data_IF_799089068205
#
_entry.id   IF_799089068205
#
_cell.length_a   1.000
_cell.length_b   1.000
_cell.length_c   1.000
_cell.angle_alpha   90.00
_cell.angle_beta   90.00
_cell.angle_gamma   90.00
#
_symmetry.space_group_name_H-M   'P 1'
#
loop_
_entity.id
_entity.type
_entity.pdbx_description
1 polymer ?
#
# COMPACT_ATOMS: atom_id res chain seq x y z
N UNK A 1 -24.85 -0.06 -13.82
CA UNK A 1 -25.37 -1.29 -14.66
C UNK A 1 -24.30 -2.71 -13.32
N UNK A 2 -23.56 -2.18 -12.66
CA UNK A 2 -22.28 -3.47 -11.70
C UNK A 2 -23.28 -4.09 -11.18
N UNK A 3 -24.09 -3.53 -10.15
CA UNK A 3 -24.52 -3.81 -8.54
C UNK A 3 -25.02 -5.31 -8.66
N UNK A 4 -25.59 -6.24 -10.04
CA UNK A 4 -26.65 -7.33 -9.93
C UNK A 4 -25.48 -9.09 -10.28
N UNK A 5 -24.09 -8.11 -11.07
CA UNK A 5 -23.55 -9.72 -11.31
C UNK A 5 -22.57 -9.92 -10.54
N UNK A 6 -21.90 -9.36 -9.58
CA UNK A 6 -21.61 -9.87 -8.25
C UNK A 6 -22.20 -10.10 -7.49
N UNK A 7 -23.34 -9.78 -6.80
CA UNK A 7 -24.40 -10.41 -6.50
C UNK A 7 -24.68 -12.57 -6.34
N UNK A 8 -24.87 -11.71 -7.97
CA UNK A 8 -25.35 -13.57 -8.55
C UNK A 8 -24.44 -14.67 -8.79
N UNK A 9 -22.86 -14.12 -8.55
CA UNK A 9 -21.77 -15.41 -8.71
C UNK A 9 -21.40 -15.67 -7.40
N UNK A 10 -22.06 -14.73 -5.90
CA UNK A 10 -21.24 -14.61 -4.58
C UNK A 10 -21.88 -16.21 -3.88
N UNK A 11 -21.27 -17.05 -3.72
CA UNK A 11 -22.12 -18.51 -3.48
C UNK A 11 -21.11 -18.77 -1.68
N UNK A 12 -22.32 -19.18 -0.70
CA UNK A 12 -21.66 -19.31 0.80
C UNK A 12 -20.60 -20.04 0.90
N UNK A 13 -20.01 -20.78 0.13
CA UNK A 13 -18.15 -21.18 -0.53
C UNK A 13 -17.47 -20.06 -0.55
N UNK A 14 -17.31 -19.44 -1.39
CA UNK A 14 -16.91 -17.94 -1.38
C UNK A 14 -16.93 -17.30 -0.64
N UNK A 15 -17.95 -16.94 0.04
CA UNK A 15 -17.89 -15.99 1.12
C UNK A 15 -16.99 -16.53 2.31
N UNK A 16 -17.20 -17.67 2.72
CA UNK A 16 -16.23 -18.31 3.65
C UNK A 16 -14.99 -18.36 3.15
N UNK A 17 -14.53 -19.03 1.94
CA UNK A 17 -13.19 -18.93 1.62
C UNK A 17 -12.71 -17.24 1.92
N UNK A 18 -12.98 -16.19 1.32
CA UNK A 18 -12.78 -14.94 1.37
C UNK A 18 -12.37 -14.58 3.19
N UNK A 19 -13.17 -14.98 3.78
CA UNK A 19 -12.91 -14.75 5.31
C UNK A 19 -12.47 -15.69 5.20
N UNK A 20 -11.82 -16.40 5.41
CA UNK A 20 -11.05 -17.45 5.70
C UNK A 20 -9.44 -17.03 5.17
N UNK A 21 -9.24 -16.17 3.75
CA UNK A 21 -8.29 -15.64 3.49
C UNK A 21 -7.74 -14.10 4.11
N UNK A 22 -8.73 -13.80 4.56
CA UNK A 22 -8.78 -12.46 5.32
C UNK A 22 -8.34 -12.44 6.68
N UNK A 23 -8.78 -13.69 7.31
CA UNK A 23 -8.58 -14.05 8.75
C UNK A 23 -7.36 -14.80 9.12
N UNK A 24 -6.66 -14.78 8.25
CA UNK A 24 -5.13 -16.25 7.96
C UNK A 24 -4.70 -16.19 9.21
N UNK A 25 -4.27 -15.43 9.89
CA UNK A 25 -3.75 -15.29 10.81
C UNK A 25 -2.29 -14.84 11.17
N UNK A 26 -1.50 -14.27 10.21
CA UNK A 26 -0.73 -13.27 10.17
C UNK A 26 -0.71 -12.17 11.29
N UNK A 27 0.75 -11.52 11.52
CA UNK A 27 0.49 -10.23 12.04
C UNK A 27 -0.42 -9.17 11.20
N UNK A 28 -0.13 -9.30 10.23
CA UNK A 28 -0.56 -7.90 8.72
C UNK A 28 -2.18 -8.61 8.18
N UNK A 29 -2.88 -9.61 9.27
CA UNK A 29 -4.10 -9.90 8.82
C UNK A 29 -5.07 -8.61 9.26
N UNK A 30 -6.29 -8.93 8.88
CA UNK A 30 -7.47 -7.74 9.45
C UNK A 30 -6.76 -6.31 9.48
N UNK A 31 -5.56 -5.64 8.39
CA UNK A 31 -5.03 -4.32 8.78
C UNK A 31 -5.89 -3.29 7.74
N UNK A 32 -6.06 -3.78 7.01
CA UNK A 32 -7.05 -2.78 5.57
C UNK A 32 -8.95 -3.46 5.55
N UNK A 33 -9.93 -2.49 5.23
CA UNK A 33 -10.78 -2.31 4.69
C UNK A 33 -10.97 -3.07 3.75
N UNK A 34 -12.27 -3.86 3.72
CA UNK A 34 -12.75 -4.65 2.06
C UNK A 34 -13.35 -3.67 1.95
N UNK A 35 -12.91 -3.92 0.00
CA UNK A 35 -13.91 -2.87 -1.08
C UNK A 35 -15.01 -2.15 -0.65
N UNK A 36 -15.55 -1.07 -0.99
CA UNK A 36 -16.81 -1.12 -0.82
C UNK A 36 -17.49 -1.86 -1.71
N UNK A 37 -17.44 -2.13 -2.75
CA UNK A 37 -18.29 -2.75 -3.47
C UNK A 37 -18.59 -4.28 -3.05
N UNK A 38 -17.81 -4.86 -2.39
CA UNK A 38 -17.19 -6.05 -1.70
C UNK A 38 -18.10 -6.28 -0.52
N UNK A 39 -18.29 -4.98 0.42
CA UNK A 39 -18.91 -4.90 1.71
C UNK A 39 -20.08 -5.13 2.09
N UNK A 40 -20.95 -5.35 0.95
CA UNK A 40 -22.36 -5.38 1.12
C UNK A 40 -22.41 -7.03 1.12
N UNK A 41 -21.62 -7.98 0.81
CA UNK A 41 -21.53 -9.66 0.45
C UNK A 41 -20.73 -9.87 1.63
N UNK A 42 -19.75 -9.23 2.07
CA UNK A 42 -18.42 -9.58 3.02
C UNK A 42 -18.13 -8.30 4.10
N UNK A 43 -19.15 -8.71 5.20
CA UNK A 43 -19.39 -7.97 6.11
C UNK A 43 -17.79 -8.67 7.37
N UNK A 44 -16.90 -7.34 7.50
CA UNK A 44 -15.57 -8.31 8.37
C UNK A 44 -14.83 -6.95 9.58
N UNK A 45 -16.28 -5.80 8.91
CA UNK A 45 -15.81 -4.64 9.90
C UNK A 45 -15.44 -4.80 11.29
N UNK A 46 -16.04 -6.12 12.41
CA UNK A 46 -15.82 -6.15 13.68
C UNK A 46 -14.24 -7.10 13.71
N UNK A 47 -14.05 -7.29 12.71
CA UNK A 47 -12.58 -8.09 12.58
C UNK A 47 -11.37 -7.15 12.80
N UNK A 48 -11.68 -5.75 12.28
CA UNK A 48 -10.94 -5.02 11.70
C UNK A 48 -9.84 -4.74 13.05
N UNK A 49 -8.70 -4.29 12.77
CA UNK A 49 -7.82 -3.61 14.43
C UNK A 49 -7.97 -2.41 14.15
N UNK A 50 -8.96 -1.53 15.33
CA UNK A 50 -9.08 0.41 15.31
C UNK A 50 -8.22 0.99 15.08
N UNK A 51 -7.12 0.64 15.26
CA UNK A 51 -5.84 1.16 15.38
C UNK A 51 -5.43 1.66 13.66
N UNK A 52 -5.60 0.98 13.01
CA UNK A 52 -4.94 1.10 11.82
C UNK A 52 -5.44 1.42 10.30
N UNK A 53 -6.45 2.44 10.79
CA UNK A 53 -8.15 2.28 9.81
C UNK A 53 -8.02 3.12 8.97
N UNK A 54 -7.22 4.10 8.44
CA UNK A 54 -7.32 5.36 7.56
C UNK A 54 -8.01 5.40 6.29
N UNK A 55 -7.90 3.36 5.47
CA UNK A 55 -8.03 3.53 4.14
C UNK A 55 -8.89 4.54 3.29
N UNK A 56 -10.45 4.56 3.81
CA UNK A 56 -11.11 5.39 3.10
C UNK A 56 -10.49 6.84 2.83
N UNK A 57 -10.07 7.88 3.73
CA UNK A 57 -9.41 9.05 3.57
C UNK A 57 -8.19 8.66 3.23
N UNK A 58 -7.31 8.03 3.21
CA UNK A 58 -6.24 7.41 2.63
C UNK A 58 -6.16 7.74 0.90
N UNK A 59 -7.35 6.68 0.58
CA UNK A 59 -7.82 6.43 -0.83
C UNK A 59 -8.65 7.60 -1.24
N UNK A 60 -9.29 8.32 -0.77
CA UNK A 60 -9.67 9.65 -0.74
C UNK A 60 -8.70 10.93 -0.96
N UNK A 61 -7.93 10.88 -0.38
CA UNK A 61 -6.59 11.93 -0.57
C UNK A 61 -5.88 11.52 -1.46
N UNK A 62 -5.86 10.09 -1.90
CA UNK A 62 -4.95 9.86 -3.32
C UNK A 62 -5.49 10.50 -4.35
N UNK A 63 -7.07 10.08 -4.38
CA UNK A 63 -8.18 10.84 -5.56
C UNK A 63 -7.96 11.99 -5.61
N UNK A 64 -7.86 12.71 -4.47
CA UNK A 64 -7.86 14.14 -4.63
C UNK A 64 -6.30 15.04 -5.49
N UNK A 65 -5.30 14.16 -5.64
CA UNK A 65 -4.10 14.10 -6.34
C UNK A 65 -4.01 13.64 -7.67
N UNK A 66 -4.68 12.68 -7.58
CA UNK A 66 -4.79 12.15 -9.14
C UNK A 66 -5.94 11.29 -10.08
N UNK A 67 -6.09 12.40 -10.60
CA UNK A 67 -7.36 11.70 -11.25
C UNK A 67 -7.09 10.29 -12.57
N UNK A 68 -7.23 9.54 -11.58
CA UNK A 68 -7.31 8.24 -12.20
C UNK A 68 -7.80 7.99 -13.62
N UNK A 69 -8.49 8.74 -13.55
CA UNK A 69 -9.41 8.77 -15.44
C UNK A 69 -8.45 8.78 -16.40
N UNK A 70 -7.60 9.62 -16.19
CA UNK A 70 -6.62 10.19 -17.34
C UNK A 70 -5.17 9.33 -17.05
N UNK A 71 -5.05 8.24 -16.08
CA UNK A 71 -4.29 7.36 -15.66
C UNK A 71 -3.91 5.71 -16.62
N UNK A 72 -3.20 5.56 -17.42
CA UNK A 72 -3.16 4.09 -17.63
C UNK A 72 -2.73 3.13 -16.79
N UNK A 73 -1.45 3.54 -15.75
CA UNK A 73 -1.21 2.56 -15.29
C UNK A 73 -1.08 3.19 -13.53
N UNK A 74 -1.28 2.38 -12.69
CA UNK A 74 -0.74 2.52 -11.38
C UNK A 74 -0.33 0.76 -10.32
N UNK A 75 0.94 0.99 -9.65
CA UNK A 75 1.12 -0.53 -9.00
C UNK A 75 0.91 -0.23 -7.10
N UNK A 76 0.30 -0.74 -6.71
CA UNK A 76 0.15 -0.82 -5.20
C UNK A 76 1.35 -1.86 -4.59
N UNK A 77 2.34 -1.29 -3.96
CA UNK A 77 3.26 -2.16 -3.52
C UNK A 77 3.23 -2.57 -2.03
N UNK A 78 3.33 -3.85 -1.58
CA UNK A 78 2.41 -4.68 -0.70
C UNK A 78 1.57 -4.01 -0.62
N UNK A 79 0.27 -4.38 -1.26
CA UNK A 79 -1.52 -4.29 -1.06
C UNK A 79 -2.03 -4.70 -0.08
N UNK A 80 -1.32 -5.96 0.60
CA UNK A 80 -2.40 -6.39 1.96
C UNK A 80 -3.58 -7.23 1.42
N UNK A 81 -4.79 -6.82 1.92
CA UNK A 81 -6.07 -7.35 0.74
C UNK A 81 -6.49 -6.61 -0.50
N UNK A 82 -5.96 -5.81 -0.19
CA UNK A 82 -6.07 -4.93 -1.66
C UNK A 82 -6.55 -3.83 -1.82
N UNK A 83 -7.57 -3.15 -0.43
CA UNK A 83 -8.30 -2.03 -0.66
C UNK A 83 -7.62 -1.05 -1.66
N UNK A 84 -7.08 -0.46 -1.66
CA UNK A 84 -6.19 0.31 -2.58
C UNK A 84 -6.93 -0.02 -4.30
N UNK A 85 -5.74 -1.08 -4.48
CA UNK A 85 -5.17 -1.84 -6.10
C UNK A 85 -7.27 -2.25 -6.60
N UNK A 86 -8.09 -2.90 -5.75
CA UNK A 86 -9.00 -3.35 -5.90
C UNK A 86 -10.64 -1.94 -6.37
N UNK A 87 -9.87 -1.20 -5.23
CA UNK A 87 -11.00 0.14 -5.57
C UNK A 87 -11.05 0.96 -6.40
N UNK A 88 -9.13 0.89 -6.80
CA UNK A 88 -9.18 1.76 -7.90
C UNK A 88 -9.50 1.24 -9.62
N UNK A 89 -9.15 -0.37 -9.32
CA UNK A 89 -9.15 -1.21 -10.54
C UNK A 89 -11.08 -1.09 -11.02
N UNK A 90 -11.66 -1.28 -9.91
CA UNK A 90 -13.35 -1.10 -9.98
C UNK A 90 -14.04 0.51 -10.39
N UNK A 91 -13.15 1.35 -9.96
CA UNK A 91 -13.87 2.48 -9.83
C UNK A 91 -13.58 2.93 -11.49
N UNK A 92 -11.73 2.67 -11.78
CA UNK A 92 -11.41 3.24 -13.33
C UNK A 92 -11.30 2.01 -14.19
N UNK A 93 -11.94 0.94 -14.77
CA UNK A 93 -12.10 0.13 -16.03
C UNK A 93 -11.13 0.03 -16.91
N UNK A 94 -10.44 1.36 -17.29
CA UNK A 94 -9.57 1.47 -18.20
C UNK A 94 -7.76 1.30 -17.67
N UNK A 95 -7.90 1.87 -16.23
CA UNK A 95 -7.08 1.76 -15.39
C UNK A 95 -6.19 0.79 -15.22
N UNK A 96 -4.82 0.39 -15.85
CA UNK A 96 -4.26 -0.50 -15.21
C UNK A 96 -3.51 -1.04 -14.03
N UNK A 97 -4.30 -1.71 -13.02
CA UNK A 97 -3.52 -1.99 -11.62
C UNK A 97 -2.99 -3.19 -11.44
N UNK A 98 -1.78 -3.13 -10.95
CA UNK A 98 -0.55 -4.29 -10.33
C UNK A 98 -0.91 -4.25 -8.99
N UNK A 99 -1.05 -5.30 -8.18
CA UNK A 99 -1.42 -5.39 -6.83
C UNK A 99 0.17 -6.45 -6.78
N UNK A 100 0.73 -5.71 -5.97
CA UNK A 100 2.63 -6.27 -5.55
C UNK A 100 1.85 -7.01 -4.11
N UNK A 101 2.03 -7.91 -3.74
CA UNK A 101 1.74 -8.39 -2.35
C UNK A 101 2.63 -9.86 -2.16
N UNK A 102 3.22 -10.05 -1.14
CA UNK A 102 4.23 -10.36 -0.29
C UNK A 102 3.62 -11.84 -0.01
N UNK A 103 2.34 -11.85 1.15
CA UNK A 103 1.86 -12.82 1.66
C UNK A 103 1.11 -13.75 0.64
N UNK A 104 1.12 -15.01 0.54
CA UNK A 104 0.58 -15.86 -0.33
C UNK A 104 -1.64 -15.64 -0.29
N UNK A 105 -1.78 -15.57 1.11
CA UNK A 105 -3.24 -15.37 1.43
C UNK A 105 -3.67 -14.29 1.32
N UNK A 106 -2.88 -13.25 0.98
CA UNK A 106 -3.65 -11.89 1.23
C UNK A 106 -3.93 -11.84 -0.57
N UNK A 107 -2.29 -12.25 -1.46
CA UNK A 107 -2.42 -12.34 -2.72
C UNK A 107 -3.67 -12.99 -3.50
N UNK A 108 -4.19 -13.79 -3.12
CA UNK A 108 -5.22 -15.14 -3.03
C UNK A 108 -6.46 -14.32 -2.85
N UNK A 109 -6.19 -13.28 -1.47
CA UNK A 109 -7.67 -12.62 -1.60
C UNK A 109 -8.09 -11.67 -2.36
N UNK A 110 -7.30 -11.15 -2.95
CA UNK A 110 -7.26 -9.87 -3.63
C UNK A 110 -7.38 -10.80 -4.78
N UNK A 111 -7.21 -11.86 -6.07
CA UNK A 111 -7.31 -12.21 -6.85
C UNK A 111 -8.18 -13.08 -7.00
N UNK A 112 -8.77 -13.49 -5.61
CA UNK A 112 -10.22 -14.51 -5.20
C UNK A 112 -11.41 -12.99 -5.86
N UNK A 113 -11.32 -12.04 -4.68
CA UNK A 113 -12.19 -11.04 -4.79
C UNK A 113 -12.22 -10.20 -6.33
N UNK A 114 -10.90 -10.24 -6.96
CA UNK A 114 -11.19 -9.66 -8.51
C UNK A 114 -11.18 -10.43 -9.42
N UNK A 115 -11.60 -11.59 -9.18
CA UNK A 115 -12.44 -12.95 -9.91
C UNK A 115 -13.72 -12.62 -10.27
N UNK A 116 -14.45 -12.86 -8.64
CA UNK A 116 -15.64 -12.99 -8.42
C UNK A 116 -16.26 -11.30 -8.74
N UNK A 117 -15.72 -10.29 -8.79
CA UNK A 117 -15.80 -9.03 -9.30
C UNK A 117 -15.98 -8.84 -10.82
N UNK A 118 -15.28 -9.84 -11.50
CA UNK A 118 -14.88 -9.08 -13.08
C UNK A 118 -13.88 -8.60 -13.40
N UNK A 119 -12.73 -8.04 -12.53
CA UNK A 119 -12.27 -7.17 -12.80
C UNK A 119 -10.44 -7.90 -13.50
N UNK A 120 -11.01 -7.41 -14.60
CA UNK A 120 -9.56 -7.82 -15.88
C UNK A 120 -8.48 -6.69 -16.14
N UNK A 121 -9.11 -5.73 -15.36
CA UNK A 121 -7.98 -4.58 -14.93
C UNK A 121 -6.87 -4.79 -14.02
N UNK A 122 -7.01 -5.71 -13.29
CA UNK A 122 -5.86 -6.23 -11.91
C UNK A 122 -5.18 -6.79 -12.16
N UNK A 123 -3.99 -6.87 -12.15
CA UNK A 123 -2.89 -7.69 -12.21
C UNK A 123 -2.29 -7.77 -10.94
N UNK A 124 -2.25 -9.21 -10.21
CA UNK A 124 -1.84 -9.61 -8.87
C UNK A 124 -0.68 -10.57 -8.69
N UNK A 125 0.07 -9.88 -8.10
CA UNK A 125 1.83 -10.74 -8.17
C UNK A 125 1.90 -10.73 -6.67
N UNK A 126 2.07 -12.12 -6.60
CA UNK A 126 2.67 -12.62 -5.35
C UNK A 126 3.87 -12.83 -4.93
N UNK A 127 4.97 -11.47 -4.32
CA UNK A 127 6.02 -11.56 -4.67
C UNK A 127 6.29 -10.44 -3.48
N UNK A 128 7.62 -10.69 -2.43
CA UNK A 128 8.25 -9.48 -1.71
C UNK A 128 8.66 -8.62 -2.64
N UNK A 129 8.73 -7.14 -2.62
CA UNK A 129 9.36 -6.55 -3.11
C UNK A 129 10.80 -6.47 -2.10
N UNK A 130 11.66 -6.73 -3.09
CA UNK A 130 13.10 -6.41 -2.30
C UNK A 130 14.29 -5.75 -3.05
N UNK A 131 15.68 -5.70 -3.04
CA UNK A 131 16.59 -5.53 -3.95
C UNK A 131 17.07 -6.26 -5.09
N UNK A 132 16.33 -7.28 -5.31
CA UNK A 132 16.20 -7.96 -6.54
C UNK A 132 15.24 -8.16 -7.58
N UNK A 133 14.01 -7.84 -6.50
CA UNK A 133 12.98 -7.34 -7.31
C UNK A 133 13.30 -6.67 -8.99
N UNK A 134 12.65 -7.30 -10.29
CA UNK A 134 12.59 -6.33 -11.53
C UNK A 134 12.41 -5.57 -11.45
N UNK A 135 12.69 -4.04 -11.46
CA UNK A 135 12.20 -2.87 -11.96
C UNK A 135 11.37 -2.48 -12.75
N UNK A 136 11.00 -3.49 -13.92
CA UNK A 136 9.71 -3.70 -14.45
C UNK A 136 8.07 -3.82 -13.72
N UNK A 137 8.44 -4.62 -12.84
CA UNK A 137 6.92 -4.74 -11.81
C UNK A 137 6.78 -3.52 -11.01
N UNK A 138 7.69 -2.56 -11.07
CA UNK A 138 7.40 -1.23 -10.48
C UNK A 138 6.77 0.04 -11.88
N UNK A 139 6.92 -0.29 -12.90
CA UNK A 139 6.95 0.42 -14.16
C UNK A 139 5.35 0.56 -14.51
N UNK A 140 5.13 1.86 -13.64
CA UNK A 140 3.59 2.56 -13.42
C UNK A 140 3.73 3.88 -13.58
N UNK A 141 2.93 4.65 -14.18
CA UNK A 141 2.33 6.43 -13.82
C UNK A 141 2.56 6.71 -12.28
N UNK A 142 1.78 5.75 -11.52
CA UNK A 142 1.96 5.89 -9.96
C UNK A 142 2.46 4.24 -9.45
N UNK A 143 3.02 4.96 -8.33
CA UNK A 143 3.19 3.75 -7.44
C UNK A 143 2.64 3.99 -6.19
N UNK A 144 2.11 3.47 -5.60
CA UNK A 144 1.54 3.45 -4.22
C UNK A 144 2.14 2.86 -3.03
N UNK A 145 2.88 3.40 -2.12
CA UNK A 145 4.15 2.57 -1.39
C UNK A 145 3.57 2.86 -0.12
N UNK A 146 2.35 2.09 0.63
CA UNK A 146 1.82 2.32 1.83
C UNK A 146 2.30 1.40 3.09
N UNK A 147 2.84 1.64 4.11
CA UNK A 147 3.38 1.24 5.35
C UNK A 147 4.24 -0.14 4.92
N UNK A 148 5.23 -0.42 3.57
CA UNK A 148 6.01 -1.48 3.60
C UNK A 148 7.42 -0.97 3.91
N UNK A 149 7.71 0.48 3.32
CA UNK A 149 8.52 0.34 3.22
C UNK A 149 9.87 0.34 4.39
N UNK A 150 9.34 0.72 5.42
CA UNK A 150 9.64 -0.24 7.17
C UNK A 150 9.77 -1.44 7.79
N UNK A 151 9.06 -2.58 6.64
CA UNK A 151 9.48 -3.70 7.17
C UNK A 151 10.90 -4.27 6.15
N UNK A 152 11.36 -3.44 5.42
CA UNK A 152 12.82 -3.70 4.63
C UNK A 152 13.24 -4.35 5.73
N UNK A 153 14.11 -5.66 5.12
CA UNK A 153 15.21 -6.62 5.71
C UNK A 153 14.73 -7.26 7.20
N UNK A 154 12.80 -7.08 7.43
CA UNK A 154 12.48 -7.82 8.52
C UNK A 154 11.45 -8.90 8.02
N UNK A 155 10.62 -8.59 7.03
CA UNK A 155 9.71 -9.48 6.55
C UNK A 155 10.45 -10.25 4.83
N UNK A 156 11.19 -9.31 4.14
CA UNK A 156 12.25 -10.44 3.21
C UNK A 156 13.71 -9.83 3.73
N UNK A 157 14.39 -10.88 2.68
CA UNK A 157 15.93 -11.30 2.76
C UNK A 157 17.28 -10.27 2.58
N UNK A 158 16.53 -9.22 2.77
CA UNK A 158 17.61 -8.08 2.51
C UNK A 158 18.69 -7.96 3.48
N UNK A 159 18.77 -8.52 4.26
CA UNK A 159 20.24 -9.03 5.15
C UNK A 159 20.47 -7.42 6.16
N UNK A 160 19.84 -6.64 6.30
CA UNK A 160 19.65 -5.70 7.45
C UNK A 160 19.44 -6.27 8.90
N UNK A 161 20.39 -5.54 9.62
CA UNK A 161 20.08 -6.42 10.83
C UNK A 161 20.18 -5.28 12.02
N UNK A 162 19.97 -4.22 11.41
CA UNK A 162 19.33 -3.42 12.84
C UNK A 162 19.26 -1.71 11.27
N UNK A 163 18.91 -0.70 12.58
CA UNK A 163 18.30 0.60 11.93
C UNK A 163 19.10 0.85 11.36
N UNK A 164 20.58 1.57 11.67
CA UNK A 164 21.82 1.93 11.45
C UNK A 164 21.86 1.39 9.73
N UNK A 165 21.41 0.25 9.66
CA UNK A 165 21.50 0.01 7.94
C UNK A 165 20.24 -0.01 6.86
N UNK A 166 19.31 0.77 7.68
CA UNK A 166 17.85 0.26 6.92
C UNK A 166 18.12 1.94 6.12
N UNK A 167 18.55 2.97 6.42
CA UNK A 167 18.33 4.08 5.37
C UNK A 167 19.02 3.83 4.13
N UNK A 168 20.67 3.43 3.93
CA UNK A 168 21.08 3.09 2.19
C UNK A 168 19.78 2.12 1.64
N UNK A 169 19.37 0.43 2.71
CA UNK A 169 18.33 -0.38 1.71
C UNK A 169 16.98 0.57 1.55
N UNK A 170 16.33 1.43 2.57
CA UNK A 170 15.42 2.37 2.02
C UNK A 170 15.61 3.19 0.75
N UNK A 171 16.21 3.85 0.73
CA UNK A 171 16.81 4.71 -0.67
C UNK A 171 16.99 3.76 -1.91
N UNK A 172 17.68 2.67 -1.80
CA UNK A 172 17.61 1.11 -3.09
C UNK A 172 16.44 1.26 -3.02
N UNK A 173 15.60 0.71 -2.22
CA UNK A 173 14.13 0.13 -2.61
C UNK A 173 13.29 1.53 -3.39
N UNK A 174 13.24 2.68 -2.57
CA UNK A 174 12.53 3.54 -3.42
C UNK A 174 12.96 3.80 -4.42
N UNK A 175 13.97 3.91 -4.82
CA UNK A 175 14.96 4.28 -6.20
C UNK A 175 14.92 3.16 -7.33
N UNK A 176 14.56 2.36 -7.06
CA UNK A 176 13.98 1.50 -7.88
C UNK A 176 12.20 1.86 -8.88
N UNK A 177 11.56 2.13 -7.92
CA UNK A 177 10.32 2.57 -8.38
C UNK A 177 10.52 4.11 -8.90
N UNK A 178 11.70 4.56 -9.44
CA UNK A 178 12.07 5.64 -9.96
C UNK A 178 12.41 5.64 -11.34
N UNK A 179 11.27 6.43 -12.08
CA UNK A 179 11.84 6.21 -13.57
C UNK A 179 10.68 7.32 -13.99
N UNK A 180 11.64 7.71 -15.04
CA UNK A 180 11.05 9.92 -15.84
C UNK A 180 9.45 9.75 -15.40
N UNK A 181 9.07 11.02 -15.29
CA UNK A 181 8.05 10.87 -15.34
C UNK A 181 6.72 10.28 -13.81
N UNK A 182 7.51 9.53 -13.49
CA UNK A 182 6.63 8.60 -12.29
C UNK A 182 6.34 9.29 -10.98
N UNK A 183 5.26 9.11 -10.62
CA UNK A 183 4.45 9.85 -9.58
C UNK A 183 4.74 8.69 -8.20
N UNK A 184 4.85 8.93 -6.86
CA UNK A 184 5.21 7.91 -5.57
C UNK A 184 4.72 8.89 -5.05
N UNK A 185 3.41 7.97 -4.16
CA UNK A 185 2.70 8.13 -3.24
C UNK A 185 3.29 6.95 -1.98
N UNK A 186 4.02 8.17 -0.87
CA UNK A 186 5.34 7.37 0.05
C UNK A 186 3.64 7.85 1.39
N UNK A 187 3.93 6.26 2.18
CA UNK A 187 3.33 6.04 3.72
C UNK A 187 4.61 5.61 4.34
N UNK A 188 5.17 5.61 5.47
CA UNK A 188 6.11 4.85 6.13
C UNK A 188 5.69 4.88 7.28
N UNK A 189 5.79 3.55 8.32
CA UNK A 189 5.83 4.14 9.82
C UNK A 189 7.48 4.23 9.71
N UNK A 190 7.51 4.47 11.49
CA UNK A 190 9.39 5.14 12.12
C UNK A 190 10.08 4.04 12.93
N UNK A 191 9.38 2.92 12.69
CA UNK A 191 9.72 1.94 13.68
C UNK A 191 9.40 0.77 12.65
N UNK A 192 11.38 -0.08 12.86
CA UNK A 192 11.83 -0.87 11.92
C UNK A 192 10.70 -2.51 12.28
N UNK A 193 10.04 -2.60 11.09
CA UNK A 193 9.50 -4.14 11.04
C UNK A 193 8.54 -3.60 12.14
N UNK A 194 7.59 -2.47 12.37
CA UNK A 194 6.61 -2.33 13.26
C UNK A 194 6.90 -1.83 15.07
N UNK A 195 8.23 -2.52 15.32
CA UNK A 195 8.71 -2.75 16.60
C UNK A 195 9.08 -1.32 17.08
N UNK A 196 8.21 -1.12 18.47
CA UNK A 196 8.17 0.40 19.19
C UNK A 196 9.65 0.23 19.64
N UNK A 197 10.57 -0.59 20.22
CA UNK A 197 11.43 -1.05 20.40
C UNK A 197 12.51 -0.57 19.41
N UNK A 198 12.57 -0.02 18.33
CA UNK A 198 13.51 -0.18 17.23
C UNK A 198 13.23 0.97 16.27
N UNK A 199 13.33 2.50 16.73
CA UNK A 199 12.49 3.32 16.27
C UNK A 199 13.60 3.52 15.39
N UNK A 200 13.34 4.24 13.63
CA UNK A 200 14.04 4.42 13.23
C UNK A 200 14.44 6.40 13.43
N UNK A 201 13.25 6.96 14.05
CA UNK A 201 13.13 7.85 14.13
C UNK A 201 12.36 8.25 15.66
N UNK A 202 13.42 9.17 16.49
CA UNK A 202 12.29 9.21 17.61
C UNK A 202 10.84 9.46 17.85
N UNK A 203 9.59 9.10 18.50
CA UNK A 203 8.41 8.43 18.21
C UNK A 203 7.70 10.24 18.13
N UNK A 204 7.73 10.73 19.44
CA UNK A 204 7.89 12.02 19.47
C UNK A 204 8.45 13.21 19.09
N UNK A 205 9.47 12.85 17.78
CA UNK A 205 10.03 13.80 16.92
C UNK A 205 9.55 14.12 15.43
N UNK A 206 8.36 14.78 15.58
CA UNK A 206 7.99 15.06 14.28
C UNK A 206 8.82 15.51 13.05
N UNK A 207 9.37 16.42 13.30
CA UNK A 207 10.73 17.41 12.48
C UNK A 207 12.05 16.61 12.25
N UNK A 208 11.72 15.57 13.26
CA UNK A 208 13.08 14.04 12.52
C UNK A 208 12.54 13.31 11.74
N UNK A 209 11.44 13.25 12.19
CA UNK A 209 10.56 12.46 11.07
C UNK A 209 10.59 12.98 9.93
N UNK A 210 10.01 14.49 9.56
CA UNK A 210 9.90 14.87 8.20
C UNK A 210 11.17 14.78 7.56
N UNK A 211 12.60 15.17 8.26
CA UNK A 211 14.02 15.49 7.72
C UNK A 211 14.23 14.22 7.48
N UNK A 212 13.76 13.08 7.99
CA UNK A 212 14.48 12.09 7.67
C UNK A 212 13.71 11.15 6.21
N UNK A 213 12.24 11.81 5.48
CA UNK A 213 11.99 11.56 4.71
C UNK A 213 12.57 11.95 3.42
N UNK A 214 12.23 13.49 3.95
CA UNK A 214 13.00 14.32 2.96
C UNK A 214 14.16 13.64 2.54
N UNK A 215 15.59 13.59 3.55
CA UNK A 215 16.66 12.88 3.33
C UNK A 215 16.25 11.64 2.29
N UNK A 216 15.83 10.95 2.72
CA UNK A 216 15.20 9.49 2.20
C UNK A 216 14.73 9.48 0.74
N UNK A 217 14.08 10.71 0.71
CA UNK A 217 13.51 10.26 -1.21
C UNK A 217 14.47 11.41 -2.02
N UNK A 218 14.88 12.12 -1.42
CA UNK A 218 16.16 13.14 -2.15
C UNK A 218 17.50 11.91 -2.41
N UNK A 219 17.35 11.12 -1.65
CA UNK A 219 18.42 9.96 -1.68
C UNK A 219 17.92 9.00 -3.03
N UNK A 220 16.19 8.52 -2.76
CA UNK A 220 16.08 7.65 -4.11
C UNK A 220 15.62 9.18 -5.13
N UNK A 221 16.52 9.79 -5.57
CA UNK A 221 15.85 10.92 -6.40
C UNK A 221 14.55 11.00 -6.32
N UNK A 222 13.97 11.30 -5.37
CA UNK A 222 12.21 12.41 -6.01
C UNK A 222 12.82 13.19 -5.22
N UNK A 223 11.57 14.43 -5.43
CA UNK A 223 11.26 15.74 -4.74
C UNK A 223 9.86 15.81 -4.27
N UNK A 224 9.72 16.39 -3.42
CA UNK A 224 8.07 15.97 -2.22
C UNK A 224 7.62 17.30 -3.11
N UNK A 225 6.43 17.36 -3.26
CA UNK A 225 5.27 17.99 -4.33
C UNK A 225 4.80 18.15 -3.36
N UNK A 226 4.03 17.67 -2.59
CA UNK A 226 2.97 17.70 -1.39
C UNK A 226 3.08 17.14 -0.34
N UNK A 227 2.62 17.71 0.94
CA UNK A 227 2.87 16.91 2.31
C UNK A 227 1.35 16.60 2.91
N UNK A 228 0.76 15.81 2.49
CA UNK A 228 -0.75 15.25 3.09
C UNK A 228 -0.48 15.08 4.68
N UNK A 229 -0.53 15.67 5.92
CA UNK A 229 -0.44 15.60 7.25
C UNK A 229 -1.86 14.72 7.33
N UNK A 230 -2.09 13.61 8.31
CA UNK A 230 -2.92 12.42 8.73
C UNK A 230 -4.31 13.31 9.53
N UNK A 231 -5.37 12.67 9.43
CA UNK A 231 -5.68 12.82 10.01
C UNK A 231 -5.81 11.67 11.57
N UNK A 232 -5.56 12.68 12.14
CA UNK A 232 -5.31 12.29 14.06
C UNK A 232 -7.03 11.59 13.92
N UNK A 233 -6.44 9.85 14.10
CA UNK A 233 -7.05 9.01 14.64
C UNK A 233 -7.38 9.64 16.57
N UNK A 234 -9.46 9.76 17.05
CA UNK A 234 -9.55 10.04 17.81
C UNK A 234 -9.10 9.17 19.45
N UNK A 235 -8.33 8.14 18.97
CA UNK A 235 -7.85 7.40 20.33
C UNK A 235 -6.60 7.40 20.41
N UNK A 236 -6.21 8.52 20.51
CA UNK A 236 -4.88 8.59 21.05
C UNK A 236 -3.34 8.35 21.40
N UNK A 237 -3.64 7.09 20.25
CA UNK A 237 -1.82 6.45 19.77
C UNK A 237 -1.60 6.67 18.45
N UNK A 238 -0.92 8.16 19.03
CA UNK A 238 -0.36 9.09 17.76
C UNK A 238 0.58 8.16 16.33
N UNK A 239 -0.02 7.81 15.87
CA UNK A 239 0.75 7.57 14.48
C UNK A 239 0.88 8.14 13.39
N UNK A 240 1.32 9.34 13.45
CA UNK A 240 1.21 10.23 12.82
C UNK A 240 1.72 9.59 10.74
N UNK A 241 0.64 9.28 10.82
CA UNK A 241 1.18 9.17 9.21
C UNK A 241 1.57 9.83 8.22
N UNK A 242 2.64 10.44 7.39
CA UNK A 242 2.06 11.46 6.82
C UNK A 242 2.70 10.69 4.50
N UNK A 243 1.52 10.70 4.15
CA UNK A 243 0.96 10.75 2.42
C UNK A 243 1.76 11.83 2.03
N UNK A 244 3.35 11.71 0.75
CA UNK A 244 4.08 12.18 0.53
C UNK A 244 3.65 11.93 -1.36
N UNK A 245 2.69 12.22 -1.74
CA UNK A 245 2.81 12.35 -3.46
C UNK A 245 4.42 13.06 -3.77
N UNK A 246 4.71 12.66 -4.52
CA UNK A 246 6.57 12.33 -5.54
C UNK A 246 6.26 12.30 -7.21
N UNK A 247 6.81 13.61 -7.66
CA UNK A 247 7.34 13.68 -8.95
C UNK A 247 9.07 13.28 -8.74
N UNK A 248 9.32 12.73 -9.98
CA UNK A 248 10.79 12.67 -10.51
C UNK A 248 11.20 14.13 -10.81
N UNK A 249 12.70 14.34 -9.98
CA UNK A 249 13.65 15.59 -10.95
C UNK A 249 13.90 15.25 -11.83
N UNK A 250 14.13 15.71 -12.37
CA UNK A 250 15.48 15.70 -13.52
C UNK A 250 16.05 16.70 -12.74
N UNK A 251 17.13 16.19 -12.33
CA UNK A 251 18.65 17.03 -12.59
C UNK A 251 19.38 17.30 -13.46
N UNK A 252 19.02 17.84 -14.59
CA UNK A 252 20.00 18.32 -15.89
C UNK A 252 21.76 18.38 -15.69
#
# INVERSE_FOLDING_TARGET
MWNIAVAESLTTQHVAELKRLYLDGTKHSCYQNVPRFMSRHIDLSEKLQPLWRDDVPRLDLVREYFDFSHLASVVDVGANTGYFSLSLAFDHPNLEVTAIEGHAGHADFIAEVADLAGLGNIKVVNQYVDQQTDPRLLDSEVVLHFNVLHHQGVDNPDNIDSTDRFFPVAAQALSRAHQEGRRLVLQMGFNWGGDKKQPIVALDDDLGKLRYLERLVEAARFEIRDLALPVLNEGGDRYRYVIYPFEHIRRD
#
